data_IF_560403271392
#
_entry.id   IF_560403271392
#
_cell.length_a   1.000
_cell.length_b   1.000
_cell.length_c   1.000
_cell.angle_alpha   90.00
_cell.angle_beta   90.00
_cell.angle_gamma   90.00
#
_symmetry.space_group_name_H-M   'P 1'
#
loop_
_entity.id
_entity.type
_entity.pdbx_description
1 polymer ?
#
# COMPACT_ATOMS: atom_id res chain seq x y z
N UNK A 1 10.00 20.23 -4.16
CA UNK A 1 10.13 19.41 -5.32
C UNK A 1 9.84 20.20 -6.57
N UNK A 2 10.68 19.93 -7.76
CA UNK A 2 10.78 20.18 -8.74
C UNK A 2 9.58 19.11 -9.66
N UNK A 3 8.31 19.89 -10.45
CA UNK A 3 7.65 19.19 -10.91
C UNK A 3 7.95 17.67 -12.02
N UNK A 4 7.49 16.33 -11.32
CA UNK A 4 7.75 15.36 -12.57
C UNK A 4 7.16 15.80 -13.86
N UNK A 5 8.07 15.55 -15.03
CA UNK A 5 8.11 15.80 -16.08
C UNK A 5 7.35 14.55 -16.84
N UNK A 6 7.01 14.55 -17.95
CA UNK A 6 7.08 13.25 -18.93
C UNK A 6 7.56 12.20 -19.48
N UNK A 7 8.90 12.34 -18.69
CA UNK A 7 10.17 11.33 -18.92
C UNK A 7 10.85 11.75 -20.45
N UNK A 8 10.21 12.66 -21.08
CA UNK A 8 10.50 12.49 -22.53
C UNK A 8 12.38 13.22 -22.61
N UNK A 9 12.80 13.65 -20.87
CA UNK A 9 14.02 14.44 -20.95
C UNK A 9 14.59 13.79 -20.06
N UNK A 10 16.20 13.08 -20.25
CA UNK A 10 16.99 12.74 -19.43
C UNK A 10 16.59 13.36 -17.76
N UNK A 11 16.86 15.11 -17.24
CA UNK A 11 16.31 14.95 -16.19
C UNK A 11 15.17 15.08 -15.89
N UNK A 12 13.90 14.41 -16.81
CA UNK A 12 12.72 13.97 -16.06
C UNK A 12 12.61 12.66 -15.75
N UNK A 13 13.49 11.94 -16.09
CA UNK A 13 13.73 10.42 -16.02
C UNK A 13 14.19 10.46 -15.29
N UNK A 14 15.67 10.88 -14.64
CA UNK A 14 16.41 10.70 -13.36
C UNK A 14 15.33 11.17 -12.16
N UNK A 15 14.55 12.17 -12.33
CA UNK A 15 13.53 13.12 -11.26
C UNK A 15 12.50 12.39 -10.99
N UNK A 16 11.98 11.03 -12.05
CA UNK A 16 11.08 10.11 -11.43
C UNK A 16 11.79 8.85 -11.20
N UNK A 17 12.45 8.37 -11.42
CA UNK A 17 13.22 7.15 -11.10
C UNK A 17 13.62 7.50 -9.76
N UNK A 18 14.64 8.54 -9.49
CA UNK A 18 14.89 9.20 -7.92
C UNK A 18 13.51 8.67 -7.10
N UNK A 19 12.58 9.68 -7.99
CA UNK A 19 11.12 9.50 -6.83
C UNK A 19 10.81 8.20 -6.46
N UNK A 20 11.14 7.50 -7.19
CA UNK A 20 10.38 5.85 -7.27
C UNK A 20 11.77 4.83 -6.43
N UNK A 21 12.96 5.05 -6.29
CA UNK A 21 13.55 5.12 -5.22
C UNK A 21 13.34 5.26 -4.02
N UNK A 22 13.20 6.63 -3.77
CA UNK A 22 12.54 7.57 -2.31
C UNK A 22 11.49 6.26 -1.93
N UNK A 23 10.63 6.14 -2.71
CA UNK A 23 9.09 5.61 -2.28
C UNK A 23 9.72 4.08 -1.99
N UNK A 24 10.34 3.53 -2.78
CA UNK A 24 10.47 2.08 -1.98
C UNK A 24 11.75 1.78 -0.92
N UNK A 25 12.24 3.15 -0.59
CA UNK A 25 12.79 3.22 0.59
C UNK A 25 12.24 3.44 2.00
N UNK A 26 11.30 3.77 2.07
CA UNK A 26 10.04 4.43 2.48
C UNK A 26 8.84 3.00 2.93
N UNK A 27 8.73 2.25 1.40
CA UNK A 27 7.90 0.78 1.73
C UNK A 27 9.12 -0.29 2.82
N UNK A 28 9.80 -0.54 2.23
CA UNK A 28 10.96 -0.78 3.54
C UNK A 28 10.82 -0.94 5.22
N UNK A 29 10.75 0.51 5.02
CA UNK A 29 10.98 1.27 6.64
C UNK A 29 9.30 0.87 7.31
N UNK A 30 8.31 1.24 6.45
CA UNK A 30 6.99 0.97 6.92
C UNK A 30 6.54 -0.46 7.23
N UNK A 31 7.16 -1.34 6.43
CA UNK A 31 7.11 -2.92 6.52
C UNK A 31 7.62 -3.37 7.96
N UNK A 32 9.03 -2.65 7.74
CA UNK A 32 9.56 -3.21 9.23
C UNK A 32 8.60 -2.48 10.58
N UNK A 33 8.33 -0.91 10.47
CA UNK A 33 7.64 -0.36 11.25
C UNK A 33 6.14 -1.49 11.81
N UNK A 34 5.40 -1.45 10.82
CA UNK A 34 3.83 -1.81 11.00
C UNK A 34 4.52 -3.69 12.25
N UNK A 35 5.30 -4.20 11.98
CA UNK A 35 5.81 -5.69 12.65
C UNK A 35 5.85 -5.56 13.66
N UNK A 36 7.45 -4.35 13.77
CA UNK A 36 7.74 -3.86 15.48
C UNK A 36 6.75 -2.94 15.95
N UNK A 37 6.18 -2.48 15.55
CA UNK A 37 5.48 -1.40 16.89
C UNK A 37 4.18 -2.08 17.05
N UNK A 38 3.53 -2.63 15.94
CA UNK A 38 2.15 -3.62 16.49
C UNK A 38 2.21 -4.64 16.67
N UNK A 39 3.20 -5.89 16.00
CA UNK A 39 2.37 -7.13 15.44
C UNK A 39 2.63 -7.61 17.08
N UNK A 40 3.81 -7.34 17.62
CA UNK A 40 3.45 -7.92 19.41
C UNK A 40 2.39 -7.25 20.28
N UNK A 41 2.13 -6.31 20.11
CA UNK A 41 1.18 -5.41 20.96
C UNK A 41 -0.27 -5.85 20.46
N UNK A 42 -0.39 -5.75 19.34
CA UNK A 42 -1.72 -6.46 19.26
C UNK A 42 -1.78 -8.13 18.71
N UNK A 43 -1.11 -9.15 19.21
CA UNK A 43 -1.15 -10.04 19.07
C UNK A 43 -1.60 -10.54 17.63
N UNK A 44 -0.89 -9.89 16.69
CA UNK A 44 -1.02 -10.81 15.77
C UNK A 44 -0.56 -12.05 15.35
N UNK A 45 -0.99 -12.74 14.63
CA UNK A 45 -0.37 -14.25 13.97
C UNK A 45 0.72 -14.45 13.40
N UNK A 46 1.44 -15.45 13.28
CA UNK A 46 3.42 -15.11 12.73
C UNK A 46 2.91 -15.35 11.36
N UNK A 47 2.02 -15.78 10.47
CA UNK A 47 1.70 -15.06 8.96
C UNK A 47 1.61 -13.59 8.72
N UNK A 48 1.14 -12.44 9.74
CA UNK A 48 1.79 -11.25 9.58
C UNK A 48 2.49 -10.57 9.64
N UNK A 49 3.51 -11.45 10.21
CA UNK A 49 4.80 -11.09 10.21
C UNK A 49 5.75 -11.71 9.13
N UNK A 50 5.55 -12.79 8.53
CA UNK A 50 5.86 -13.81 7.74
C UNK A 50 5.71 -12.62 6.02
N UNK A 51 4.36 -12.01 6.27
CA UNK A 51 3.80 -11.78 4.63
C UNK A 51 4.76 -10.16 4.70
N UNK A 52 4.66 -9.13 5.73
CA UNK A 52 5.11 -7.45 5.76
C UNK A 52 6.97 -8.34 5.78
N UNK A 53 7.49 -9.23 6.33
CA UNK A 53 8.78 -9.46 5.89
C UNK A 53 9.37 -10.08 4.21
N UNK A 54 8.20 -10.79 3.62
CA UNK A 54 8.21 -10.81 2.34
C UNK A 54 8.16 -9.01 1.57
N UNK A 55 7.10 -8.46 1.80
CA UNK A 55 7.06 -7.03 1.63
C UNK A 55 8.26 -6.42 1.86
N UNK A 56 8.91 -6.46 2.70
CA UNK A 56 10.11 -5.21 3.13
C UNK A 56 10.99 -5.62 2.39
N UNK A 57 11.10 -7.24 1.93
CA UNK A 57 12.02 -8.12 1.05
C UNK A 57 12.24 -7.42 -0.57
N UNK A 58 10.77 -7.46 -0.78
CA UNK A 58 10.85 -7.34 -2.10
C UNK A 58 10.71 -5.59 -2.42
N UNK A 59 10.33 -4.72 -1.32
CA UNK A 59 10.88 -3.59 -1.87
C UNK A 59 12.37 -3.21 -1.47
N UNK A 60 13.30 -3.78 -0.79
CA UNK A 60 14.25 -4.06 -0.47
C UNK A 60 15.18 -3.73 -1.75
N UNK A 61 14.20 -5.33 -2.43
CA UNK A 61 15.11 -5.40 -3.60
C UNK A 61 14.95 -4.47 -5.20
N UNK A 62 13.48 -3.94 -4.89
CA UNK A 62 12.91 -2.83 -6.06
C UNK A 62 13.86 -1.55 -5.66
N UNK A 63 14.50 -1.30 -4.30
CA UNK A 63 15.05 -0.15 -4.02
C UNK A 63 16.30 -0.24 -5.03
N UNK A 64 16.84 -1.24 -4.19
CA UNK A 64 18.21 -1.84 -5.22
C UNK A 64 18.11 -1.74 -7.06
N UNK A 65 17.53 -2.28 -7.28
CA UNK A 65 17.67 -2.45 -9.10
C UNK A 65 17.20 -0.90 -9.14
N UNK A 66 16.39 -0.11 -9.16
CA UNK A 66 15.78 1.31 -9.05
C UNK A 66 17.21 2.25 -9.01
N UNK A 67 17.86 2.12 -7.71
CA UNK A 67 18.86 2.78 -7.55
C UNK A 67 19.89 2.91 -8.27
N UNK A 68 19.92 1.23 -8.96
CA UNK A 68 21.12 1.08 -9.72
C UNK A 68 20.85 1.64 -11.22
N UNK A 69 19.50 1.69 -11.65
CA UNK A 69 18.97 2.05 -12.66
C UNK A 69 18.90 3.51 -12.63
N UNK A 70 19.15 4.05 -11.53
CA UNK A 70 19.43 5.67 -11.24
C UNK A 70 20.75 6.56 -11.67
N UNK A 71 21.52 5.15 -11.34
CA UNK A 71 23.03 5.40 -11.48
C UNK A 71 24.09 5.42 -13.22
N UNK A 72 22.96 4.55 -13.49
CA UNK A 72 23.03 4.50 -15.23
C UNK A 72 22.58 5.40 -15.89
N UNK A 73 21.54 6.12 -15.02
CA UNK A 73 21.22 7.20 -15.75
C UNK A 73 22.13 8.88 -15.96
N UNK A 74 23.05 8.19 -14.79
CA UNK A 74 24.00 9.59 -14.75
C UNK A 74 23.47 10.03 -13.18
N UNK A 75 22.91 9.98 -12.38
CA UNK A 75 22.23 10.36 -11.14
C UNK A 75 22.74 9.48 -9.76
N UNK A 76 21.92 9.60 -8.95
CA UNK A 76 22.42 8.73 -7.44
C UNK A 76 21.13 8.94 -6.64
N UNK A 77 20.69 8.19 -5.83
CA UNK A 77 20.13 8.31 -4.61
C UNK A 77 20.34 9.45 -3.79
N UNK A 78 19.52 10.17 -3.50
CA UNK A 78 19.66 11.97 -2.64
C UNK A 78 20.37 12.83 -3.44
N UNK A 79 20.05 12.62 -4.88
CA UNK A 79 21.06 14.08 -5.54
C UNK A 79 19.95 14.89 -5.77
N UNK A 80 18.74 14.37 -5.82
CA UNK A 80 17.36 15.45 -5.79
C UNK A 80 16.67 15.01 -4.57
N UNK A 81 15.75 16.17 -3.89
CA UNK A 81 15.32 16.74 -3.02
C UNK A 81 14.12 15.30 -3.01
N UNK A 82 13.63 14.55 -1.49
CA UNK A 82 13.09 14.40 -1.33
C UNK A 82 11.42 14.36 -0.62
N UNK A 83 10.59 13.96 -0.55
CA UNK A 83 9.09 14.75 -0.40
C UNK A 83 8.90 13.68 1.21
N UNK A 84 8.26 14.19 2.02
CA UNK A 84 7.78 14.02 3.45
C UNK A 84 6.43 13.35 3.18
N UNK A 85 5.47 13.14 2.09
CA UNK A 85 3.97 12.71 1.95
C UNK A 85 3.67 11.51 2.46
N UNK A 86 4.15 10.47 2.82
CA UNK A 86 3.81 9.05 3.17
C UNK A 86 4.10 9.16 4.87
N UNK A 87 5.28 10.34 5.18
CA UNK A 87 5.33 9.94 6.43
C UNK A 87 4.55 10.89 7.55
N UNK A 88 4.14 11.50 6.88
CA UNK A 88 3.13 12.14 7.66
C UNK A 88 1.42 11.45 8.24
N UNK A 89 1.30 10.91 6.81
CA UNK A 89 0.32 9.76 7.34
C UNK A 89 0.58 8.38 8.19
N UNK A 90 2.22 7.76 8.39
CA UNK A 90 2.45 6.88 9.29
C UNK A 90 2.51 8.06 10.32
N UNK A 91 3.00 8.74 10.59
CA UNK A 91 2.87 9.77 12.38
C UNK A 91 1.68 9.65 12.55
N UNK A 92 0.54 10.27 12.04
CA UNK A 92 -1.14 10.46 12.56
C UNK A 92 -1.57 8.67 12.34
N UNK A 93 -1.06 8.01 11.86
CA UNK A 93 -1.59 6.37 12.15
C UNK A 93 -0.35 5.66 12.91
N UNK A 94 0.44 6.25 13.75
CA UNK A 94 1.51 5.77 14.32
C UNK A 94 1.08 4.75 16.04
N UNK A 95 -0.44 5.28 16.21
CA UNK A 95 -1.09 4.57 16.93
C UNK A 95 -1.86 4.15 17.39
N UNK A 96 -2.28 3.29 15.99
CA UNK A 96 -3.53 2.59 15.31
C UNK A 96 -3.34 1.60 14.72
N UNK A 97 -3.08 0.31 14.97
CA UNK A 97 -2.61 -0.67 13.49
C UNK A 97 -4.05 -0.55 12.60
N UNK A 98 -5.14 -0.41 12.99
CA UNK A 98 -6.55 -0.78 11.49
C UNK A 98 -6.16 0.53 11.03
N UNK A 99 -5.58 1.82 11.58
CA UNK A 99 -5.39 2.87 11.04
C UNK A 99 -3.97 2.84 9.84
N UNK A 100 -2.80 2.31 10.51
CA UNK A 100 -1.83 1.65 9.65
C UNK A 100 -2.30 1.33 8.45
N UNK A 101 -2.83 -0.17 8.61
CA UNK A 101 -3.21 -0.89 7.36
C UNK A 101 -3.91 0.03 6.36
N UNK A 102 -4.90 0.64 6.76
CA UNK A 102 -5.94 1.11 6.12
C UNK A 102 -5.32 2.59 5.32
N UNK A 103 -4.54 2.91 5.49
CA UNK A 103 -3.38 4.13 4.71
C UNK A 103 -2.32 3.92 4.54
N UNK A 104 -1.68 3.25 4.88
CA UNK A 104 -0.32 3.16 4.09
C UNK A 104 -0.73 1.69 3.24
N UNK A 105 -0.79 0.70 3.61
CA UNK A 105 -0.84 -0.60 3.38
C UNK A 105 -2.13 -1.26 2.45
N UNK A 106 -3.28 -0.25 2.28
CA UNK A 106 -4.27 -0.47 1.25
C UNK A 106 -4.23 0.86 0.75
N UNK A 107 -4.81 2.30 1.05
CA UNK A 107 -4.52 3.29 0.23
C UNK A 107 -3.34 3.91 -0.70
N UNK A 108 -2.32 3.61 0.12
CA UNK A 108 -0.65 4.25 -0.62
C UNK A 108 -0.28 2.95 -1.60
N UNK A 109 -0.82 2.15 -1.42
CA UNK A 109 -0.43 0.68 -2.05
C UNK A 109 -1.48 0.72 -3.12
N UNK A 110 -2.69 0.55 -2.99
CA UNK A 110 -3.49 0.63 -4.31
C UNK A 110 -3.21 1.63 -5.17
N UNK A 111 -2.94 2.93 -4.43
CA UNK A 111 -2.04 4.52 -5.62
C UNK A 111 -0.96 4.11 -6.19
N UNK A 112 0.21 3.11 -5.96
CA UNK A 112 1.11 2.78 -6.87
C UNK A 112 0.23 1.54 -7.91
N UNK A 113 -0.48 0.76 -7.79
CA UNK A 113 -1.10 0.34 -8.85
C UNK A 113 -1.59 0.96 -10.11
N UNK A 114 -2.60 2.29 -9.64
CA UNK A 114 -3.07 3.09 -10.11
C UNK A 114 -2.20 3.65 -11.68
N UNK A 115 -0.76 3.96 -10.95
CA UNK A 115 0.33 5.40 -11.15
C UNK A 115 0.88 4.55 -12.01
N UNK A 116 1.55 3.15 -11.39
CA UNK A 116 2.37 2.34 -12.89
C UNK A 116 2.47 2.28 -13.78
N UNK A 117 1.06 2.23 -14.64
CA UNK A 117 1.01 1.78 -15.41
C UNK A 117 1.32 3.23 -16.62
N UNK A 118 0.44 4.10 -15.99
CA UNK A 118 1.24 5.56 -16.93
C UNK A 118 2.55 5.88 -16.93
N UNK A 119 3.29 5.63 -15.59
CA UNK A 119 4.82 5.56 -15.61
C UNK A 119 5.47 5.07 -16.37
N UNK A 120 5.00 3.67 -16.55
CA UNK A 120 5.56 3.10 -17.41
C UNK A 120 5.37 3.39 -19.08
N UNK A 121 4.24 3.62 -19.42
CA UNK A 121 3.91 4.57 -20.87
C UNK A 121 4.83 5.56 -20.80
N UNK A 122 4.98 6.70 -19.81
CA UNK A 122 6.03 7.53 -20.05
C UNK A 122 7.05 7.29 -20.45
N UNK A 123 8.01 6.68 -19.57
CA UNK A 123 9.08 6.14 -19.96
C UNK A 123 8.96 5.14 -21.39
N UNK A 124 8.49 4.43 -21.79
CA UNK A 124 8.56 3.90 -23.06
C UNK A 124 8.48 4.80 -24.17
N UNK A 125 7.63 6.06 -23.98
CA UNK A 125 7.19 6.88 -25.18
C UNK A 125 8.31 7.62 -24.91
N UNK A 126 9.16 7.90 -24.17
CA UNK A 126 10.27 8.64 -23.49
C UNK A 126 11.72 7.95 -24.12
N UNK A 127 12.00 7.16 -24.94
CA UNK A 127 12.91 6.01 -25.41
C UNK A 127 13.40 5.38 -24.07
N UNK A 128 12.79 5.03 -22.82
CA UNK A 128 13.72 4.24 -21.69
C UNK A 128 13.40 2.91 -21.57
N UNK A 129 12.97 2.12 -22.41
CA UNK A 129 12.54 0.99 -22.43
C UNK A 129 13.39 0.42 -21.15
N UNK A 130 14.86 0.50 -20.74
CA UNK A 130 15.11 -0.48 -19.53
C UNK A 130 14.27 -0.62 -18.35
N UNK A 131 14.30 1.20 -18.07
CA UNK A 131 13.22 1.37 -16.71
C UNK A 131 11.61 1.41 -17.22
N UNK A 132 11.23 1.30 -18.56
CA UNK A 132 9.88 0.49 -18.36
C UNK A 132 9.30 -1.06 -17.82
N UNK A 133 10.55 -1.68 -18.49
CA UNK A 133 10.33 -3.21 -18.32
C UNK A 133 11.02 -3.24 -17.03
N UNK A 134 11.81 -2.76 -16.22
CA UNK A 134 12.11 -3.20 -14.93
C UNK A 134 11.11 -2.55 -14.26
N UNK A 135 9.98 -1.69 -14.28
CA UNK A 135 8.92 -1.67 -13.81
C UNK A 135 7.81 -2.48 -14.10
N UNK A 136 7.98 -3.12 -15.43
CA UNK A 136 6.69 -3.50 -15.73
C UNK A 136 7.04 -5.45 -15.78
N UNK A 137 7.82 -5.56 -15.39
CA UNK A 137 8.20 -7.30 -15.31
C UNK A 137 8.75 -7.37 -13.91
N UNK A 138 8.77 -6.64 -13.24
CA UNK A 138 9.86 -7.06 -11.55
C UNK A 138 8.98 -6.35 -10.71
N UNK A 139 8.98 -4.64 -10.77
CA UNK A 139 8.34 -4.13 -9.96
C UNK A 139 6.32 -4.31 -9.81
N UNK A 140 5.64 -3.80 -10.85
CA UNK A 140 4.55 -3.60 -10.90
C UNK A 140 3.94 -5.11 -10.42
N UNK A 141 4.23 -6.04 -10.62
CA UNK A 141 3.34 -7.37 -10.54
C UNK A 141 3.74 -7.78 -9.16
N UNK A 142 4.19 -7.12 -8.39
CA UNK A 142 4.86 -7.54 -6.30
C UNK A 142 3.84 -6.36 -5.84
N UNK A 143 3.74 -5.48 -6.37
CA UNK A 143 3.07 -3.98 -5.37
C UNK A 143 1.16 -4.58 -5.73
N UNK A 144 0.82 -5.46 -6.46
CA UNK A 144 -0.43 -6.19 -6.00
C UNK A 144 -0.61 -7.17 -5.22
N UNK A 145 0.64 -7.89 -4.81
CA UNK A 145 0.60 -8.61 -3.66
C UNK A 145 0.85 -8.15 -2.49
N UNK A 146 1.49 -6.87 -2.56
CA UNK A 146 2.13 -6.39 -1.29
C UNK A 146 0.66 -5.33 -1.00
N UNK A 147 -0.01 -4.83 -1.47
CA UNK A 147 -1.36 -4.52 -1.43
C UNK A 147 -2.64 -5.50 -0.90
N UNK A 148 -2.75 -6.63 -1.22
CA UNK A 148 -3.43 -7.95 -0.79
C UNK A 148 -3.08 -7.88 0.55
N UNK A 149 -1.98 -7.97 0.81
CA UNK A 149 -1.43 -8.11 2.09
C UNK A 149 -1.66 -6.77 3.12
N UNK A 150 -2.16 -5.90 2.74
CA UNK A 150 -2.64 -4.99 3.31
C UNK A 150 -4.13 -4.75 3.76
N UNK A 151 -5.11 -5.32 2.49
CA UNK A 151 -6.15 -5.68 2.71
C UNK A 151 -6.19 -7.01 3.74
N UNK A 152 -6.03 -8.14 3.33
CA UNK A 152 -5.78 -9.22 4.26
C UNK A 152 -5.69 -9.20 5.36
N UNK A 153 -4.75 -8.11 6.02
CA UNK A 153 -4.78 -7.66 7.22
C UNK A 153 -5.79 -7.28 8.20
N UNK A 154 -6.35 -5.76 6.93
CA UNK A 154 -7.26 -5.36 7.84
C UNK A 154 -8.37 -5.95 7.91
N UNK A 155 -9.20 -6.87 6.68
CA UNK A 155 -10.23 -7.77 7.15
C UNK A 155 -10.33 -8.43 7.89
N UNK A 156 -8.69 -9.39 8.44
CA UNK A 156 -8.58 -10.11 9.95
C UNK A 156 -8.78 -9.32 11.03
N UNK A 157 -8.66 -7.61 11.02
CA UNK A 157 -8.41 -7.01 12.21
C UNK A 157 -9.94 -6.58 12.67
N UNK A 158 -10.82 -6.23 11.57
CA UNK A 158 -12.07 -5.78 11.71
C UNK A 158 -13.01 -7.28 12.08
N UNK A 159 -12.44 -8.43 11.87
CA UNK A 159 -13.45 -9.30 11.61
C UNK A 159 -12.98 -10.55 13.39
N UNK A 160 -11.89 -10.14 13.48
CA UNK A 160 -11.13 -10.97 14.95
C UNK A 160 -12.02 -10.15 15.94
N UNK A 161 -12.46 -8.22 15.83
CA UNK A 161 -13.00 -7.64 16.48
C UNK A 161 -14.55 -8.36 17.42
N UNK A 162 -14.60 -8.92 16.18
CA UNK A 162 -16.42 -9.90 16.62
C UNK A 162 -16.36 -10.68 16.88
N UNK A 163 -15.21 -11.41 17.70
CA UNK A 163 -15.31 -12.81 18.04
C UNK A 163 -14.53 -13.02 19.67
N UNK A 164 -15.31 -12.25 20.61
CA UNK A 164 -14.20 -12.30 21.83
C UNK A 164 -14.10 -13.70 22.27
N UNK A 165 -13.02 -14.29 22.49
CA UNK A 165 -12.88 -15.27 23.52
C UNK A 165 -13.30 -16.49 22.38
N UNK A 166 -12.41 -17.38 22.32
CA UNK A 166 -11.53 -19.03 22.56
C UNK A 166 -10.89 -18.21 23.73
N UNK A 167 -10.91 -18.65 24.73
CA UNK A 167 -10.09 -18.70 26.28
C UNK A 167 -8.49 -19.73 25.47
N UNK A 168 -6.89 -18.23 25.78
CA UNK A 168 -5.88 -19.22 26.12
C UNK A 168 -6.49 -20.23 27.26
N UNK A 169 -6.82 -21.46 26.59
CA UNK A 169 -6.17 -22.69 27.88
C UNK A 169 -7.19 -23.77 26.87
N UNK A 170 -6.22 -24.30 26.01
CA UNK A 170 -6.17 -25.76 25.76
C UNK A 170 -5.25 -26.28 24.60
N UNK A 171 -3.86 -26.11 25.55
CA UNK A 171 -2.66 -26.78 24.59
C UNK A 171 -3.05 -28.34 24.71
N UNK A 172 -4.15 -28.57 23.43
CA UNK A 172 -3.75 -30.60 22.99
C UNK A 172 -3.42 -30.01 21.20
N UNK A 173 -2.59 -30.45 20.73
CA UNK A 173 -2.51 -31.10 19.50
C UNK A 173 -3.71 -31.86 18.86
N UNK A 174 -3.57 -30.96 17.93
CA UNK A 174 -4.60 -31.58 16.43
C UNK A 174 -3.90 -30.89 15.33
N UNK A 175 -3.59 -31.26 14.26
CA UNK A 175 -3.53 -30.71 12.98
C UNK A 175 -4.79 -30.94 12.40
N UNK A 176 -4.77 -29.40 11.81
CA UNK A 176 -6.09 -29.61 10.77
C UNK A 176 -6.28 -28.28 9.90
N UNK A 177 -5.88 -28.55 8.95
CA UNK A 177 -6.45 -27.98 7.42
C UNK A 177 -7.03 -26.95 7.56
N UNK A 178 -6.70 -26.22 6.21
CA UNK A 178 -6.73 -24.82 5.76
C UNK A 178 -8.01 -24.77 5.49
N UNK A 179 -8.98 -24.29 6.56
CA UNK A 179 -10.56 -23.68 6.39
C UNK A 179 -10.44 -22.48 6.49
N UNK A 180 -10.35 -21.94 4.83
CA UNK A 180 -10.27 -20.59 4.86
C UNK A 180 -11.76 -20.17 5.27
N UNK A 181 -12.07 -19.61 5.96
CA UNK A 181 -13.32 -18.97 6.97
C UNK A 181 -13.67 -18.30 5.72
N UNK A 182 -14.84 -18.50 4.66
CA UNK A 182 -15.99 -18.16 4.00
C UNK A 182 -16.42 -17.13 4.81
N UNK A 183 -16.07 -15.89 4.24
CA UNK A 183 -16.68 -14.31 5.21
C UNK A 183 -17.66 -14.53 4.36
N UNK A 184 -18.67 -14.06 5.45
CA UNK A 184 -20.40 -13.81 4.70
C UNK A 184 -20.61 -12.55 4.22
N UNK A 185 -21.09 -11.88 3.44
CA UNK A 185 -21.35 -10.94 2.60
C UNK A 185 -22.29 -9.80 3.66
N UNK A 186 -22.39 -9.81 4.76
CA UNK A 186 -22.59 -9.11 5.54
C UNK A 186 -21.48 -8.50 6.19
N UNK A 187 -20.49 -9.78 6.76
CA UNK A 187 -19.36 -9.13 6.99
C UNK A 187 -18.78 -8.88 6.42
N UNK A 188 -18.25 -8.74 5.49
CA UNK A 188 -17.32 -8.22 4.15
C UNK A 188 -17.97 -6.31 3.97
N UNK A 189 -19.43 -6.70 3.66
CA UNK A 189 -19.78 -5.15 3.96
C UNK A 189 -19.48 -4.05 4.99
N UNK A 190 -19.72 -4.53 6.33
CA UNK A 190 -18.95 -3.90 7.35
C UNK A 190 -17.29 -3.86 7.60
N UNK A 191 -16.96 -4.38 7.19
CA UNK A 191 -15.66 -4.04 6.90
C UNK A 191 -15.13 -3.07 6.00
N UNK A 192 -15.80 -2.87 4.85
CA UNK A 192 -15.92 -1.50 3.88
C UNK A 192 -16.39 -0.13 4.19
N UNK A 193 -17.57 -0.76 5.29
CA UNK A 193 -17.42 0.21 6.18
C UNK A 193 -17.03 1.00 7.35
N UNK A 194 -16.18 0.30 7.88
CA UNK A 194 -15.34 0.66 8.59
C UNK A 194 -13.83 1.22 8.12
N UNK A 195 -13.61 0.40 6.66
CA UNK A 195 -12.59 1.20 6.02
C UNK A 195 -12.85 2.52 5.70
N UNK A 196 -14.00 3.01 5.21
CA UNK A 196 -14.85 4.11 4.52
C UNK A 196 -14.19 4.70 5.87
N UNK A 197 -14.81 5.05 7.29
CA UNK A 197 -14.93 5.66 8.47
C UNK A 197 -13.17 5.74 8.47
N UNK A 198 -12.61 4.75 8.16
CA UNK A 198 -11.17 4.93 8.22
C UNK A 198 -10.24 6.10 7.71
N UNK A 199 -10.35 5.72 7.00
CA UNK A 199 -9.76 6.61 5.36
C UNK A 199 -10.55 8.09 5.28
N UNK A 200 -11.84 8.27 6.20
CA UNK A 200 -11.97 9.72 6.36
C UNK A 200 -11.73 10.41 6.89
N UNK A 201 -11.07 9.45 8.20
CA UNK A 201 -10.53 10.03 9.47
C UNK A 201 -8.90 10.36 8.90
N UNK A 202 -8.45 9.37 8.52
CA UNK A 202 -6.79 9.80 8.72
C UNK A 202 -6.71 10.05 6.97
N UNK A 203 -7.36 10.39 6.21
CA UNK A 203 -6.61 10.69 4.54
C UNK A 203 -7.47 12.04 4.59
N UNK A 204 -6.45 12.57 3.90
CA UNK A 204 -7.19 14.08 3.75
C UNK A 204 -7.76 14.31 2.31
N UNK A 205 -8.53 14.17 2.47
CA UNK A 205 -8.97 14.78 0.93
C UNK A 205 -9.67 13.13 0.33
N UNK A 206 -10.28 13.84 -1.12
CA UNK A 206 -11.22 12.08 -1.71
C UNK A 206 -9.98 11.71 -1.99
N UNK A 207 -9.95 10.60 -2.63
CA UNK A 207 -9.26 9.31 -3.32
C UNK A 207 -9.17 9.99 -4.70
N UNK A 208 -8.37 9.83 -5.47
CA UNK A 208 -8.33 10.43 -6.90
C UNK A 208 -7.94 9.80 -7.97
N UNK A 209 -9.10 9.52 -9.00
CA UNK A 209 -8.76 8.17 -9.94
C UNK A 209 -7.22 9.01 -11.13
N UNK A 210 -6.58 7.58 -11.88
CA UNK A 210 -7.28 6.57 -12.17
C UNK A 210 -7.77 5.49 -11.20
N UNK A 211 -8.32 4.84 -11.24
CA UNK A 211 -8.27 3.71 -10.47
C UNK A 211 -8.18 2.13 -11.71
N UNK A 212 -7.04 1.24 -11.11
CA UNK A 212 -6.59 0.50 -12.05
C UNK A 212 -7.51 -0.83 -10.97
N UNK A 213 -8.83 -0.86 -11.65
CA UNK A 213 -9.69 -2.07 -11.22
C UNK A 213 -9.48 -3.19 -11.16
N UNK A 214 -9.25 -3.71 -12.23
CA UNK A 214 -8.09 -5.00 -12.66
C UNK A 214 -7.10 -5.27 -11.27
N UNK A 215 -6.40 -4.76 -10.96
CA UNK A 215 -5.24 -4.80 -10.55
C UNK A 215 -5.82 -4.94 -8.93
N UNK A 216 -6.28 -3.79 -9.05
CA UNK A 216 -6.99 -3.53 -7.22
C UNK A 216 -7.84 -5.08 -6.92
N UNK A 217 -8.64 -5.32 -7.85
CA UNK A 217 -9.60 -6.60 -7.78
C UNK A 217 -8.46 -7.25 -7.13
N UNK A 218 -7.65 -7.75 -8.39
CA UNK A 218 -6.61 -9.01 -7.65
C UNK A 218 -6.09 -8.95 -6.53
N UNK A 219 -5.93 -8.00 -6.14
CA UNK A 219 -5.45 -7.43 -4.50
C UNK A 219 -6.68 -7.71 -3.69
N UNK A 220 -7.76 -7.90 -4.12
CA UNK A 220 -8.86 -7.88 -3.24
C UNK A 220 -9.39 -6.99 -2.74
N UNK A 221 -8.87 -5.75 -3.38
CA UNK A 221 -9.91 -4.51 -3.33
C UNK A 221 -10.45 -4.20 -4.21
N UNK A 222 -12.03 -4.42 -4.49
CA UNK A 222 -12.59 -4.13 -5.54
C UNK A 222 -13.29 -2.63 -5.17
N UNK A 223 -14.36 -2.20 -6.42
CA UNK A 223 -14.93 -0.88 -6.25
C UNK A 223 -15.27 -0.43 -5.09
N UNK A 224 -16.20 -0.78 -4.48
CA UNK A 224 -17.00 -0.83 -3.59
C UNK A 224 -16.01 -0.23 -2.07
N UNK A 225 -14.86 -0.73 -2.11
CA UNK A 225 -13.42 -0.12 -1.40
C UNK A 225 -13.65 1.54 -1.22
N UNK A 226 -13.65 1.80 -2.82
CA UNK A 226 -12.56 3.50 -3.27
C UNK A 226 -13.87 3.87 -3.78
N UNK A 227 -14.48 3.52 -4.60
CA UNK A 227 -15.12 5.01 -5.57
C UNK A 227 -16.07 5.46 -4.30
N UNK A 228 -16.91 5.24 -3.51
CA UNK A 228 -17.49 5.75 -2.25
C UNK A 228 -16.45 7.10 -1.95
N UNK A 229 -15.23 6.88 -1.91
CA UNK A 229 -14.39 7.74 -1.25
C UNK A 229 -13.98 8.97 -2.17
N UNK A 230 -14.04 8.40 -3.59
CA UNK A 230 -13.65 9.21 -4.69
C UNK A 230 -14.47 11.00 -4.74
N UNK A 231 -15.30 10.67 -3.79
CA UNK A 231 -15.94 12.44 -3.93
C UNK A 231 -16.17 12.95 -2.62
N UNK A 232 -16.00 14.46 -2.65
CA UNK A 232 -15.88 15.10 -1.35
C UNK A 232 -17.56 14.99 -0.46
N UNK A 233 -17.19 14.47 0.64
CA UNK A 233 -18.81 14.26 1.64
C UNK A 233 -19.06 16.09 1.68
N UNK A 234 -20.18 16.61 1.13
CA UNK A 234 -21.03 17.72 1.29
C UNK A 234 -21.13 17.68 2.73
N UNK A 235 -20.40 18.58 3.42
CA UNK A 235 -21.12 18.95 4.54
C UNK A 235 -22.44 19.76 5.07
N UNK A 236 -23.29 19.19 4.58
CA UNK A 236 -24.81 19.61 5.12
C UNK A 236 -24.48 20.70 6.68
N UNK A 237 -24.16 21.25 6.70
CA UNK A 237 -24.70 21.81 7.73
C UNK A 237 -26.13 22.84 7.90
N UNK A 238 -26.62 22.04 9.14
CA UNK A 238 -28.07 22.40 9.47
C UNK A 238 -27.73 24.29 9.79
N UNK A 239 -28.33 24.63 8.23
CA UNK A 239 -28.55 26.50 9.01
C UNK A 239 -29.34 26.34 10.35
N UNK A 240 -28.21 27.21 11.39
CA UNK A 240 -28.76 27.92 12.42
C UNK A 240 -29.94 28.91 11.84
#
# INVERSE_FOLDING_TARGET
>A
MPKLGKAGSLQSRQAIVHSLVHTESWAIDLSWDIIARFGKQEGMPREFFTDFVKVAQDEGRHFNLLAKRLEELGSSYGALPAHDGLWDSAIATSKDLLARLAIEHCVHEARGLDVLPTTISRFRNGGDNETADLLETVVYPEEITHCAAGVKWFKYLCLRSKTPALSRDNLSSEENGDKETEISTEGNEEVIQKFHATVRTHFRGPLKPPFNEEARKAAGFGPQWYEPLAVKEVQNNPST
#
